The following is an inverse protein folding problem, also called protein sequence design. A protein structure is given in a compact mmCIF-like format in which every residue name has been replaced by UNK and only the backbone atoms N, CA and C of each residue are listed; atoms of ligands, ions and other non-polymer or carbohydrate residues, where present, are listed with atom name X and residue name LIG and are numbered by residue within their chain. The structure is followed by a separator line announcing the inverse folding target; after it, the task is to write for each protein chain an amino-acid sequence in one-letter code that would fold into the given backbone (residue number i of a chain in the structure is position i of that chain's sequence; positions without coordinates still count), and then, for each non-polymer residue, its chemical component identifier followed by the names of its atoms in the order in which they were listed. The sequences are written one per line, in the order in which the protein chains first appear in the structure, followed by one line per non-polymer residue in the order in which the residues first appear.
data_IF_739844228595
#
_entry.id   IF_739844228595
#
_cell.length_a   1.000
_cell.length_b   1.000
_cell.length_c   1.000
_cell.angle_alpha   90.00
_cell.angle_beta   90.00
_cell.angle_gamma   90.00
#
_symmetry.space_group_name_H-M   'P 1'
#
loop_
_entity.id
_entity.type
_entity.pdbx_description
1 polymer ?
#
# COMPACT_ATOMS: atom_id res chain seq x y z
N UNK A 1 14.63 -14.53 11.41
CA UNK A 1 13.57 -13.67 12.44
C UNK A 1 13.02 -14.98 13.69
N UNK A 2 13.91 -14.06 14.57
CA UNK A 2 12.52 -14.55 15.59
C UNK A 2 11.30 -14.06 15.17
N UNK A 3 10.06 -15.23 15.53
CA UNK A 3 8.84 -15.53 15.37
C UNK A 3 8.07 -14.24 16.32
N UNK A 4 9.02 -13.81 17.33
CA UNK A 4 8.47 -12.83 17.91
C UNK A 4 8.08 -11.59 17.35
N UNK A 5 9.18 -11.37 15.83
CA UNK A 5 9.49 -10.24 15.24
C UNK A 5 8.52 -10.17 13.76
N UNK A 6 8.06 -10.62 13.33
CA UNK A 6 7.48 -10.79 12.06
C UNK A 6 6.06 -9.55 12.24
N UNK A 7 5.53 -9.47 13.12
CA UNK A 7 3.98 -7.91 13.27
C UNK A 7 5.04 -6.56 12.97
N UNK A 8 6.20 -6.46 13.24
CA UNK A 8 7.38 -5.27 13.50
C UNK A 8 7.75 -5.33 11.83
N UNK A 9 8.16 -6.53 10.68
CA UNK A 9 8.33 -6.48 9.05
C UNK A 9 6.80 -6.31 8.87
N UNK A 10 5.92 -6.93 8.77
CA UNK A 10 4.57 -6.75 8.32
C UNK A 10 4.45 -4.61 8.55
N UNK A 11 4.54 -4.53 9.77
CA UNK A 11 4.11 -3.02 9.72
C UNK A 11 5.19 -2.12 8.91
N UNK A 12 6.27 -2.46 8.75
CA UNK A 12 7.47 -2.11 8.02
C UNK A 12 6.90 -2.13 6.66
N UNK A 13 6.47 -3.29 6.10
CA UNK A 13 5.57 -3.88 4.63
C UNK A 13 4.74 -2.44 4.48
N UNK A 14 4.00 -2.49 5.55
CA UNK A 14 2.40 -1.72 5.70
C UNK A 14 3.27 -0.19 5.01
N UNK A 15 4.25 0.57 5.91
CA UNK A 15 4.46 1.77 5.83
C UNK A 15 5.59 1.58 4.02
N UNK A 16 5.73 1.01 3.66
CA UNK A 16 6.52 0.55 2.10
C UNK A 16 5.20 0.98 1.14
N UNK A 17 4.09 0.22 1.76
CA UNK A 17 3.61 -0.13 0.36
C UNK A 17 2.60 1.63 0.17
N UNK A 18 2.38 1.92 1.40
CA UNK A 18 2.03 3.92 1.44
C UNK A 18 2.81 4.36 1.01
N UNK A 19 3.93 4.47 1.04
CA UNK A 19 5.21 5.37 0.29
C UNK A 19 5.18 4.97 -1.01
N UNK A 20 5.11 3.87 -1.76
CA UNK A 20 5.08 2.90 -3.08
C UNK A 20 4.06 3.71 -3.57
N UNK A 21 3.05 3.76 -2.83
CA UNK A 21 1.16 4.29 -3.60
C UNK A 21 1.57 5.53 -4.05
N UNK A 22 2.25 6.33 -3.11
CA UNK A 22 2.24 7.63 -3.14
C UNK A 22 3.06 8.31 -4.06
N UNK A 23 4.64 7.51 -4.55
CA UNK A 23 5.47 7.32 -5.46
C UNK A 23 4.72 7.41 -7.02
N UNK A 24 4.23 6.15 -7.12
CA UNK A 24 3.79 5.65 -8.27
C UNK A 24 2.12 6.65 -8.70
N UNK A 25 1.37 7.17 -7.97
CA UNK A 25 0.91 7.97 -8.22
C UNK A 25 0.76 9.33 -8.87
N UNK A 26 2.01 10.06 -7.92
CA UNK A 26 2.62 11.02 -8.27
C UNK A 26 3.51 10.96 -10.08
N UNK A 27 3.53 9.91 -9.91
CA UNK A 27 4.26 9.89 -11.23
C UNK A 27 3.12 8.84 -12.49
N UNK A 28 2.34 8.74 -11.98
CA UNK A 28 1.00 8.38 -13.06
C UNK A 28 0.92 9.72 -13.29
N UNK A 29 0.37 10.71 -12.35
CA UNK A 29 0.33 11.98 -12.50
C UNK A 29 0.52 12.99 -13.43
N UNK A 30 2.14 13.16 -13.32
CA UNK A 30 3.13 13.54 -13.88
C UNK A 30 3.03 12.77 -15.60
N UNK A 31 2.76 11.71 -15.52
CA UNK A 31 2.57 11.10 -16.69
C UNK A 31 1.05 11.71 -17.75
N UNK A 32 0.58 11.95 -16.99
CA UNK A 32 -1.04 12.00 -17.34
C UNK A 32 -0.89 13.56 -18.11
N UNK A 33 -1.97 12.84 -19.38
CA UNK A 33 -1.69 14.23 -20.83
C UNK A 33 -3.31 14.01 -21.02
N UNK A 34 -4.32 14.89 -19.93
CA UNK A 34 -5.93 14.85 -20.42
C UNK A 34 -6.26 14.84 -21.85
N UNK A 35 -5.47 15.62 -22.92
CA UNK A 35 -5.87 15.71 -24.05
C UNK A 35 -5.98 14.57 -24.89
N UNK A 36 -4.55 13.82 -24.56
CA UNK A 36 -4.28 12.36 -25.28
C UNK A 36 -4.94 11.90 -24.96
N UNK A 37 -5.13 11.27 -23.61
CA UNK A 37 -5.48 10.07 -22.67
C UNK A 37 -7.45 9.91 -22.80
N UNK A 38 -8.16 9.07 -23.08
CA UNK A 38 -9.81 9.10 -23.13
C UNK A 38 -9.57 8.36 -22.05
N UNK A 39 -8.56 7.99 -20.93
CA UNK A 39 -8.97 7.02 -19.96
C UNK A 39 -8.54 7.92 -18.75
N UNK A 40 -10.02 8.55 -17.86
CA UNK A 40 -9.93 9.77 -17.06
C UNK A 40 -8.93 8.98 -15.29
N UNK A 41 -8.53 10.04 -14.87
CA UNK A 41 -7.45 9.66 -13.80
C UNK A 41 -7.41 9.20 -12.86
N UNK A 42 -8.92 9.49 -12.17
CA UNK A 42 -9.37 8.93 -11.39
C UNK A 42 -9.77 7.22 -11.19
N UNK A 43 -9.88 7.01 -12.24
CA UNK A 43 -10.13 5.42 -12.36
C UNK A 43 -8.49 4.81 -12.43
N UNK A 44 -8.00 5.60 -12.72
CA UNK A 44 -5.71 5.02 -13.01
C UNK A 44 -5.64 5.29 -11.12
N UNK A 45 -6.26 6.05 -10.18
CA UNK A 45 -5.62 6.36 -9.28
C UNK A 45 -6.60 5.12 -7.87
N UNK A 46 -7.91 4.60 -8.62
CA UNK A 46 -8.41 3.45 -8.31
C UNK A 46 -8.15 2.21 -8.32
N UNK A 47 -7.86 1.93 -9.66
CA UNK A 47 -6.73 0.48 -9.68
C UNK A 47 -5.50 0.46 -8.74
N UNK A 48 -4.53 1.88 -8.88
CA UNK A 48 -3.52 1.98 -7.64
C UNK A 48 -3.60 1.84 -6.47
N UNK A 49 -4.84 1.83 -5.96
CA UNK A 49 -5.65 1.98 -3.89
C UNK A 49 -5.97 0.69 -4.71
N UNK A 50 -6.27 -0.48 -5.51
CA UNK A 50 -6.86 -1.60 -5.15
C UNK A 50 -5.31 -2.30 -5.00
N UNK A 51 -4.39 -1.79 -6.01
CA UNK A 51 -2.89 -2.22 -6.21
C UNK A 51 -1.75 -2.37 -4.83
N UNK A 52 -2.04 -1.03 -4.18
CA UNK A 52 -1.66 -0.92 -2.97
C UNK A 52 -2.34 -0.45 -2.43
N UNK A 53 -3.41 0.16 -1.69
CA UNK A 53 -3.87 0.09 -0.57
C UNK A 53 -4.70 -1.16 0.19
N UNK A 54 -4.99 -1.81 -1.10
CA UNK A 54 -5.84 -2.84 -0.25
C UNK A 54 -4.63 -4.52 0.24
N UNK A 55 -3.67 -4.58 -0.32
CA UNK A 55 -2.43 -4.84 0.74
C UNK A 55 -1.54 -4.68 1.63
N UNK A 56 -1.74 -3.38 1.43
CA UNK A 56 -1.58 -2.62 2.88
C UNK A 56 -2.66 -2.82 3.93
N UNK A 57 -3.86 -2.67 3.85
CA UNK A 57 -4.75 -2.98 4.66
C UNK A 57 -4.65 -4.25 5.40
N UNK A 58 -4.42 -5.21 4.38
CA UNK A 58 -4.42 -6.94 4.90
C UNK A 58 -3.01 -7.06 5.54
N UNK A 59 -2.04 -6.55 4.99
CA UNK A 59 -0.33 -6.58 5.96
C UNK A 59 -0.57 -5.92 7.15
N UNK A 60 -1.10 -4.99 7.70
CA UNK A 60 -1.31 -4.05 8.70
C UNK A 60 -2.52 -4.88 9.13
N UNK A 61 -3.49 -5.71 9.20
CA UNK A 61 -4.61 -6.11 9.80
C UNK A 61 -3.65 -7.75 10.26
N UNK A 62 -2.98 -7.95 9.82
CA UNK A 62 -1.58 -9.26 10.51
C UNK A 62 -1.15 -9.37 11.22
N UNK A 63 -0.34 -7.90 10.81
CA UNK A 63 0.60 -7.44 11.87
C UNK A 63 -0.38 -7.02 13.45
N UNK A 64 -1.52 -6.43 13.50
CA UNK A 64 -2.00 -6.06 14.64
C UNK A 64 -2.22 -7.21 15.27
N UNK A 65 -2.70 -8.44 14.53
CA UNK A 65 -3.53 -9.36 14.73
C UNK A 65 -2.41 -10.47 15.70
N UNK A 66 -1.01 -10.31 15.06
CA UNK A 66 -0.13 -11.53 15.24
C UNK A 66 1.07 -10.17 16.63
N UNK A 67 1.16 -8.80 16.55
CA UNK A 67 1.17 -8.27 17.96
C UNK A 67 0.81 -8.50 19.30
N UNK A 68 -0.91 -8.72 18.83
CA UNK A 68 -1.43 -8.99 19.94
C UNK A 68 -1.25 -10.64 20.64
N UNK A 69 -0.79 -11.78 19.57
CA UNK A 69 -1.02 -12.83 19.50
C UNK A 69 0.79 -12.76 20.73
N UNK A 70 1.77 -12.45 19.95
CA UNK A 70 3.30 -12.57 20.74
C UNK A 70 3.49 -11.52 22.04
N UNK A 71 2.46 -10.65 21.93
CA UNK A 71 2.42 -9.82 23.58
C UNK A 71 1.58 -10.19 24.77
N UNK A 72 1.27 -11.32 24.39
CA UNK A 72 0.49 -12.62 25.37
C UNK A 72 0.76 -13.42 25.83
#
# INVERSE_FOLDING_TARGET
MKKEKWYKFLFAVSGLLVVGFIIRVIADYIQYDPIATSFPFYATLLLRSVEFILPCIITFVIAIILKKKYST
#
